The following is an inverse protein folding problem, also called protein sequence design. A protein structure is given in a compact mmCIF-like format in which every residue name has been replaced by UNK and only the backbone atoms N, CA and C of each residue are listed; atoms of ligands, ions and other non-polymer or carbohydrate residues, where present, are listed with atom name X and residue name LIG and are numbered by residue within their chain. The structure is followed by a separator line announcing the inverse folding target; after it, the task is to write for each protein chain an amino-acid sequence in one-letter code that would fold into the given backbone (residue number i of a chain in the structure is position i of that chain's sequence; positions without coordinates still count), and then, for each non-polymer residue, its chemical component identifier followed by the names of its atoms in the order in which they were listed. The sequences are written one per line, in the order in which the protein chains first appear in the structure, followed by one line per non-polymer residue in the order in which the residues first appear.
data_IF_826107082541
#
_entry.id   IF_826107082541
#
_cell.length_a   1.000
_cell.length_b   1.000
_cell.length_c   1.000
_cell.angle_alpha   90.00
_cell.angle_beta   90.00
_cell.angle_gamma   90.00
#
_symmetry.space_group_name_H-M   'P 1'
#
loop_
_entity.id
_entity.type
_entity.pdbx_description
1 polymer ?
#
# COMPACT_ATOMS: atom_id res chain seq x y z
N UNK A 1 -38.01 31.24 -0.68
CA UNK A 1 -36.90 29.78 -1.90
C UNK A 1 -35.78 29.50 -1.57
N UNK A 2 -35.97 28.72 0.05
CA UNK A 2 -34.10 27.88 0.17
C UNK A 2 -33.41 27.29 -1.04
N UNK A 3 -32.02 27.38 -1.10
CA UNK A 3 -31.40 26.88 -2.02
C UNK A 3 -31.41 25.64 -1.56
N UNK A 4 -31.81 24.34 -2.61
CA UNK A 4 -31.69 23.35 -2.39
C UNK A 4 -30.18 22.41 -2.41
N UNK A 5 -30.32 21.39 -1.01
CA UNK A 5 -28.97 20.49 -0.67
C UNK A 5 -28.50 20.14 -1.90
N UNK A 6 -27.13 20.30 -2.38
CA UNK A 6 -26.43 19.39 -3.47
C UNK A 6 -26.67 18.13 -3.45
N UNK A 7 -26.38 16.76 -4.10
CA UNK A 7 -26.43 15.59 -4.06
C UNK A 7 -24.81 14.85 -3.61
N UNK A 8 -24.96 14.57 -2.48
CA UNK A 8 -23.72 13.87 -2.38
C UNK A 8 -23.09 13.37 -2.78
N UNK A 9 -21.50 13.67 -3.34
CA UNK A 9 -20.63 13.70 -3.97
C UNK A 9 -20.56 11.64 -4.15
N UNK A 10 -20.56 10.92 -5.45
CA UNK A 10 -20.66 9.95 -6.12
C UNK A 10 -19.44 8.59 -5.10
N UNK A 11 -20.31 7.95 -4.83
CA UNK A 11 -18.81 6.78 -3.74
C UNK A 11 -17.78 6.66 -5.03
N UNK A 12 -16.60 6.68 -4.46
CA UNK A 12 -14.96 6.52 -5.65
C UNK A 12 -16.04 4.56 -5.35
N UNK A 13 -16.25 4.16 -6.03
CA UNK A 13 -16.54 2.61 -6.24
C UNK A 13 -15.72 2.18 -7.29
N UNK A 14 -14.91 1.25 -6.89
CA UNK A 14 -13.94 -0.11 -7.26
C UNK A 14 -14.65 -1.65 -7.04
N UNK A 15 -15.94 -1.76 -7.43
CA UNK A 15 -16.99 -3.03 -7.11
C UNK A 15 -16.44 -3.64 -5.63
N UNK A 16 -17.71 -3.09 -5.24
CA UNK A 16 -18.01 -3.62 -3.46
C UNK A 16 -18.73 -5.23 -3.63
N UNK A 17 -18.17 -5.71 -2.70
CA UNK A 17 -18.15 -7.22 -2.23
C UNK A 17 -17.93 -8.30 -3.54
N UNK A 18 -17.07 -8.07 -4.34
CA UNK A 18 -16.56 -9.36 -5.49
C UNK A 18 -15.02 -9.32 -4.83
N UNK A 19 -14.76 -10.68 -5.55
CA UNK A 19 -13.86 -11.71 -4.94
C UNK A 19 -12.93 -11.20 -5.98
N UNK A 20 -11.97 -10.39 -5.26
CA UNK A 20 -10.66 -9.51 -5.88
C UNK A 20 -10.52 -7.99 -5.81
N UNK A 21 -11.57 -7.44 -4.69
CA UNK A 21 -11.44 -5.98 -4.38
C UNK A 21 -10.23 -6.06 -3.77
N UNK A 22 -9.59 -5.12 -3.98
CA UNK A 22 -8.26 -4.12 -3.65
C UNK A 22 -8.21 -3.28 -2.61
N UNK A 23 -9.30 -2.22 -2.83
CA UNK A 23 -9.53 -1.21 -2.18
C UNK A 23 -11.00 -1.48 -1.64
N UNK A 24 -11.75 -0.27 -0.29
CA UNK A 24 -12.98 0.06 -0.89
C UNK A 24 -12.67 1.58 0.32
N UNK A 25 -14.17 1.88 0.14
CA UNK A 25 -14.11 3.33 0.97
C UNK A 25 -15.59 3.76 0.38
N UNK A 26 -16.12 4.77 1.44
CA UNK A 26 -17.27 5.18 1.67
C UNK A 26 -17.42 7.07 2.62
N UNK A 27 -18.47 7.39 2.57
CA UNK A 27 -18.75 8.60 3.07
C UNK A 27 -18.75 7.94 4.81
N UNK A 28 -18.53 8.44 5.78
CA UNK A 28 -18.88 8.38 7.06
C UNK A 28 -19.43 9.42 7.94
N UNK A 29 -20.18 10.51 7.21
CA UNK A 29 -20.31 12.29 8.17
C UNK A 29 -20.73 11.75 9.46
N UNK A 30 -21.67 10.93 9.64
CA UNK A 30 -22.47 10.76 11.05
C UNK A 30 -21.25 9.77 12.19
N UNK A 31 -20.22 9.09 11.51
CA UNK A 31 -19.77 8.71 12.49
C UNK A 31 -19.19 9.91 13.91
N UNK A 32 -18.44 10.34 13.70
CA UNK A 32 -17.79 11.42 14.31
C UNK A 32 -18.71 11.77 15.49
N UNK A 33 -20.08 11.96 15.09
CA UNK A 33 -21.11 12.51 16.11
C UNK A 33 -21.62 11.55 17.14
N UNK A 34 -21.48 9.97 16.39
CA UNK A 34 -21.67 8.81 16.69
C UNK A 34 -20.24 8.61 18.31
N UNK A 35 -19.62 9.17 17.91
CA UNK A 35 -18.57 9.16 18.95
C UNK A 35 -18.47 10.27 20.01
N UNK A 36 -19.43 10.87 19.90
CA UNK A 36 -19.57 12.03 20.72
C UNK A 36 -18.72 13.11 20.78
N UNK A 37 -18.27 13.51 19.57
CA UNK A 37 -17.53 14.67 18.55
C UNK A 37 -19.09 15.83 17.77
N UNK A 38 -18.71 16.80 17.22
CA UNK A 38 -19.30 17.35 16.69
C UNK A 38 -19.52 16.86 15.35
N UNK A 39 -20.75 17.18 15.11
CA UNK A 39 -21.15 16.94 13.58
C UNK A 39 -20.04 17.32 12.34
N UNK A 40 -19.76 15.98 11.53
CA UNK A 40 -17.87 16.60 11.39
C UNK A 40 -18.53 15.83 9.57
N UNK A 41 -18.16 16.34 8.56
CA UNK A 41 -18.16 15.38 7.26
C UNK A 41 -16.54 14.43 7.43
N UNK A 42 -16.97 13.49 6.84
CA UNK A 42 -15.96 12.42 7.10
C UNK A 42 -15.82 11.65 6.06
N UNK A 43 -15.31 10.84 5.17
CA UNK A 43 -14.59 10.02 4.13
C UNK A 43 -13.44 9.61 4.34
N UNK A 44 -13.24 7.86 3.71
CA UNK A 44 -12.08 7.33 3.74
C UNK A 44 -12.44 6.11 2.86
N UNK A 45 -11.06 5.61 2.84
CA UNK A 45 -10.87 4.14 2.29
C UNK A 45 -10.22 3.58 2.67
N UNK A 46 -9.67 2.49 2.78
CA UNK A 46 -8.85 0.80 2.97
C UNK A 46 -8.33 0.41 1.84
N UNK A 47 -7.47 -0.27 2.19
CA UNK A 47 -6.96 -1.21 0.87
C UNK A 47 -5.66 -2.23 1.77
N UNK A 48 -5.69 -3.16 0.61
CA UNK A 48 -5.15 -4.61 1.26
C UNK A 48 -3.86 -4.55 0.63
N UNK A 49 -2.88 -4.68 1.36
CA UNK A 49 -1.33 -4.49 0.66
C UNK A 49 -1.39 -6.07 0.20
N UNK A 50 -1.66 -6.96 0.80
CA UNK A 50 -1.41 -8.51 0.13
C UNK A 50 -1.98 -8.30 -1.01
N UNK A 51 -3.26 -8.11 -1.27
CA UNK A 51 -4.14 -8.12 -2.34
C UNK A 51 -3.05 -7.28 -3.57
N UNK A 52 -3.30 -5.97 -2.70
CA UNK A 52 -2.32 -4.97 -4.30
C UNK A 52 -0.78 -5.62 -4.23
N UNK A 53 -0.25 -6.50 -3.88
CA UNK A 53 0.80 -6.91 -4.04
C UNK A 53 1.04 -8.18 -5.38
N UNK A 54 -0.06 -8.74 -4.51
CA UNK A 54 -0.29 -10.04 -5.80
C UNK A 54 -1.04 -9.10 -6.86
N UNK A 55 -1.47 -8.52 -6.98
CA UNK A 55 -2.27 -7.86 -7.78
C UNK A 55 -0.75 -6.98 -9.35
N UNK A 56 -0.26 -6.15 -8.12
CA UNK A 56 1.03 -5.47 -9.09
C UNK A 56 1.41 -6.86 -9.26
N UNK A 57 2.09 -8.23 -8.56
CA UNK A 57 3.02 -8.90 -9.81
C UNK A 57 2.24 -9.98 -10.79
N UNK A 58 0.88 -10.06 -10.65
CA UNK A 58 0.26 -10.30 -11.31
C UNK A 58 0.56 -9.72 -13.24
N UNK A 59 -0.23 -8.51 -12.96
CA UNK A 59 -0.15 -7.34 -13.99
C UNK A 59 1.20 -6.85 -14.80
N UNK A 60 2.46 -7.07 -13.65
CA UNK A 60 3.77 -6.57 -14.38
C UNK A 60 4.56 -7.51 -13.74
N UNK A 61 4.90 -8.98 -14.37
CA UNK A 61 5.91 -9.73 -14.07
C UNK A 61 7.12 -9.48 -13.76
N UNK A 62 7.56 -8.33 -14.53
CA UNK A 62 8.76 -7.48 -14.29
C UNK A 62 9.18 -6.83 -12.96
N UNK A 63 7.96 -6.53 -12.30
CA UNK A 63 8.41 -5.81 -10.91
C UNK A 63 9.00 -6.85 -9.71
N UNK A 64 9.88 -6.94 -10.00
CA UNK A 64 11.25 -7.97 -9.26
C UNK A 64 12.22 -6.72 -8.59
N UNK A 65 12.43 -6.48 -6.86
CA UNK A 65 12.94 -5.85 -6.20
C UNK A 65 14.41 -6.33 -6.98
N UNK A 66 15.63 -4.78 -6.63
CA UNK A 66 16.69 -4.92 -6.68
C UNK A 66 17.59 -6.04 -5.52
N UNK A 67 18.56 -6.80 -6.30
CA UNK A 67 19.38 -7.84 -5.40
C UNK A 67 19.83 -7.16 -4.29
N UNK A 68 19.75 -7.87 -3.32
CA UNK A 68 20.31 -7.28 -2.25
C UNK A 68 22.05 -6.96 -2.04
N UNK A 69 22.14 -7.83 -2.77
CA UNK A 69 24.00 -7.96 -3.41
C UNK A 69 24.58 -7.74 -4.43
N UNK A 70 25.22 -6.79 -4.60
CA UNK A 70 25.58 -6.20 -5.82
C UNK A 70 26.65 -6.74 -6.38
N UNK A 71 27.97 -7.05 -5.27
CA UNK A 71 29.19 -8.00 -5.51
C UNK A 71 29.34 -8.96 -3.74
N UNK A 72 29.85 -10.19 -4.64
CA UNK A 72 29.89 -11.29 -3.80
C UNK A 72 31.20 -11.56 -3.70
N UNK A 73 32.29 -11.07 -2.95
CA UNK A 73 33.13 -11.38 -2.53
C UNK A 73 33.91 -12.66 -2.26
N UNK A 74 34.63 -13.93 -3.06
CA UNK A 74 35.07 -15.22 -2.64
C UNK A 74 36.41 -15.05 -2.36
N UNK A 75 36.67 -15.10 -0.97
CA UNK A 75 37.99 -15.99 -0.43
C UNK A 75 38.09 -16.93 -0.41
N UNK A 76 39.16 -17.57 -1.07
CA UNK A 76 39.78 -18.92 -0.84
C UNK A 76 41.92 -18.90 -0.75
N UNK A 77 41.49 -19.75 0.26
CA UNK A 77 43.03 -19.97 0.66
C UNK A 77 43.11 -19.61 2.26
N UNK A 78 44.11 -20.65 2.97
CA UNK A 78 44.70 -19.82 4.17
C UNK A 78 45.07 -18.68 4.27
N UNK A 79 44.69 -17.83 5.66
CA UNK A 79 44.91 -16.32 5.90
C UNK A 79 43.92 -15.45 5.38
N UNK A 80 43.32 -15.54 4.38
CA UNK A 80 42.77 -14.75 3.30
C UNK A 80 41.48 -13.86 3.83
N UNK A 81 41.35 -14.15 4.33
CA UNK A 81 39.69 -13.50 5.04
C UNK A 81 39.94 -12.19 5.77
N UNK A 82 41.18 -12.14 6.12
CA UNK A 82 41.72 -10.54 6.69
C UNK A 82 41.79 -9.65 5.88
N UNK A 83 42.57 -9.82 4.69
CA UNK A 83 42.64 -9.16 3.59
C UNK A 83 41.08 -8.73 2.59
N UNK A 84 40.43 -9.87 2.50
CA UNK A 84 39.12 -9.78 1.70
C UNK A 84 38.19 -9.08 2.40
N UNK A 85 38.45 -9.03 3.65
CA UNK A 85 37.27 -8.03 4.89
C UNK A 85 38.19 -6.45 4.75
N UNK A 86 39.53 -6.46 4.50
CA UNK A 86 39.97 -5.00 4.25
C UNK A 86 39.67 -4.84 2.99
N UNK A 87 39.82 -5.34 1.81
CA UNK A 87 38.72 -5.09 0.94
C UNK A 87 36.97 -5.11 0.14
N UNK A 88 37.05 -5.35 1.03
CA UNK A 88 35.03 -5.12 1.36
C UNK A 88 35.26 -3.88 2.08
N UNK A 89 35.65 -3.18 3.09
CA UNK A 89 35.50 -1.82 3.33
C UNK A 89 35.70 -0.92 2.26
#
# INVERSE_FOLDING_TARGET
LEPAPRPAGEPVTTRRGAPGTVCAGGRYDGRVEQLGGRATPAGGFAMGLERLVLLVQAVNPEFIASPVVDIYLVAAGAHTQSAAMTLAE
#
